data_IF_804993575966
#
_entry.id   IF_804993575966
#
_cell.length_a   1.000
_cell.length_b   1.000
_cell.length_c   1.000
_cell.angle_alpha   90.00
_cell.angle_beta   90.00
_cell.angle_gamma   90.00
#
_symmetry.space_group_name_H-M   'P 1'
#
loop_
_entity.id
_entity.type
_entity.pdbx_description
1 polymer ?
#
# COMPACT_ATOMS: atom_id res chain seq x y z
N UNK A 1 10.45 -7.65 -18.17
CA UNK A 1 9.73 -8.11 -19.18
C UNK A 1 8.45 -8.97 -18.53
N UNK A 2 8.03 -8.16 -18.39
CA UNK A 2 6.57 -9.60 -17.79
C UNK A 2 6.03 -9.78 -19.26
N UNK A 3 6.47 -11.66 -18.88
CA UNK A 3 6.27 -12.93 -20.07
C UNK A 3 4.78 -12.85 -20.24
N UNK A 4 4.25 -12.82 -21.12
CA UNK A 4 2.69 -13.72 -21.19
C UNK A 4 2.66 -14.78 -21.66
N UNK A 5 1.86 -15.58 -21.55
CA UNK A 5 1.19 -16.48 -22.41
C UNK A 5 0.31 -16.84 -23.20
N UNK A 6 0.50 -16.88 -24.27
CA UNK A 6 -0.80 -17.03 -25.62
C UNK A 6 -1.88 -17.78 -24.81
N UNK A 7 -2.68 -17.93 -25.20
CA UNK A 7 -3.78 -18.64 -24.30
C UNK A 7 -4.76 -19.09 -25.61
N UNK A 8 -4.28 -20.60 -26.39
CA UNK A 8 -5.02 -20.79 -26.73
C UNK A 8 -6.40 -21.20 -26.53
N UNK A 9 -7.43 -21.32 -27.77
CA UNK A 9 -9.13 -21.76 -27.43
C UNK A 9 -9.98 -20.88 -26.49
N UNK A 10 -9.65 -20.02 -26.23
CA UNK A 10 -9.94 -18.98 -25.43
C UNK A 10 -11.35 -18.39 -26.74
N UNK A 11 -12.36 -18.27 -25.60
CA UNK A 11 -13.48 -17.84 -26.01
C UNK A 11 -13.76 -16.40 -26.55
N UNK A 12 -13.73 -16.34 -27.37
CA UNK A 12 -13.94 -14.51 -27.86
C UNK A 12 -15.28 -14.24 -28.64
N UNK A 13 -15.72 -12.72 -27.93
CA UNK A 13 -17.12 -12.39 -28.32
C UNK A 13 -16.99 -10.93 -28.42
N UNK A 14 -17.25 -10.58 -29.50
CA UNK A 14 -17.58 -9.04 -29.90
C UNK A 14 -19.26 -8.55 -29.78
N UNK A 15 -19.05 -7.76 -29.04
CA UNK A 15 -20.70 -6.83 -29.33
C UNK A 15 -20.34 -5.71 -29.60
N UNK A 16 -22.04 -4.90 -30.62
CA UNK A 16 -22.25 -4.04 -30.55
C UNK A 16 -23.69 -3.54 -29.45
N UNK A 17 -23.95 -2.67 -29.06
CA UNK A 17 -24.99 -2.19 -27.79
C UNK A 17 -25.33 -3.65 -27.26
N UNK A 18 -24.66 -4.38 -27.13
CA UNK A 18 -25.01 -5.68 -25.94
C UNK A 18 -25.48 -6.46 -27.01
N UNK A 19 -25.34 -6.55 -28.42
CA UNK A 19 -25.92 -7.63 -29.31
C UNK A 19 -24.34 -8.25 -29.75
N UNK A 20 -24.16 -9.69 -29.67
CA UNK A 20 -22.79 -10.67 -30.75
C UNK A 20 -23.11 -10.30 -32.11
N UNK A 21 -21.77 -9.67 -32.72
CA UNK A 21 -22.16 -9.84 -33.92
C UNK A 21 -20.85 -10.33 -34.60
N UNK A 22 -19.86 -10.87 -34.04
CA UNK A 22 -19.32 -12.01 -33.99
C UNK A 22 -18.22 -12.71 -33.36
N UNK A 23 -17.98 -14.02 -33.02
CA UNK A 23 -17.67 -15.29 -32.04
C UNK A 23 -16.33 -15.87 -32.70
N UNK A 24 -15.99 -16.67 -31.76
CA UNK A 24 -14.55 -17.49 -32.09
C UNK A 24 -14.06 -18.01 -30.81
N UNK A 25 -12.42 -18.46 -31.15
CA UNK A 25 -11.83 -19.17 -30.57
C UNK A 25 -10.22 -18.23 -31.04
N UNK A 26 -9.85 -18.59 -30.18
CA UNK A 26 -8.18 -17.91 -30.07
C UNK A 26 -7.03 -19.46 -30.66
N UNK A 27 -6.34 -18.99 -31.82
CA UNK A 27 -5.61 -19.92 -31.90
C UNK A 27 -4.47 -20.45 -31.04
N UNK A 28 -3.51 -21.60 -31.80
CA UNK A 28 -2.12 -21.68 -30.60
C UNK A 28 -1.47 -20.79 -30.25
N UNK A 29 -1.48 -19.52 -30.81
CA UNK A 29 -0.55 -18.17 -30.51
C UNK A 29 -1.72 -17.35 -29.72
N UNK A 30 -2.71 -17.63 -29.72
CA UNK A 30 -3.80 -16.93 -28.40
C UNK A 30 -4.56 -15.39 -29.23
N UNK A 31 -4.02 -16.33 -30.68
CA UNK A 31 -4.90 -14.52 -32.11
C UNK A 31 -6.03 -15.16 -32.55
N UNK A 32 -6.80 -14.26 -32.51
CA UNK A 32 -8.29 -14.33 -32.99
C UNK A 32 -8.64 -13.09 -33.97
N UNK A 33 -8.94 -13.17 -35.12
CA UNK A 33 -8.72 -12.63 -35.95
C UNK A 33 -10.36 -12.11 -36.64
N UNK A 34 -10.48 -11.35 -37.36
CA UNK A 34 -11.84 -10.82 -37.73
C UNK A 34 -11.89 -9.55 -38.26
N UNK A 35 -13.17 -9.79 -39.43
CA UNK A 35 -13.18 -8.25 -39.89
C UNK A 35 -14.67 -7.58 -39.62
N UNK A 36 -14.42 -6.23 -39.12
CA UNK A 36 -15.13 -5.47 -38.52
C UNK A 36 -15.44 -4.14 -39.25
N UNK A 37 -17.05 -3.53 -39.84
CA UNK A 37 -17.10 -1.93 -40.45
C UNK A 37 -16.29 -1.42 -39.32
N UNK A 38 -16.54 -0.11 -39.30
CA UNK A 38 -15.65 0.76 -38.61
C UNK A 38 -16.44 1.30 -37.59
N UNK A 39 -16.68 1.02 -36.42
CA UNK A 39 -17.41 1.34 -35.04
C UNK A 39 -16.79 1.20 -33.91
N UNK A 40 -17.35 1.86 -32.91
CA UNK A 40 -17.05 1.43 -31.71
C UNK A 40 -17.65 0.00 -31.02
N UNK A 41 -16.85 -1.02 -30.69
CA UNK A 41 -17.41 -2.65 -30.05
C UNK A 41 -17.06 -2.54 -28.75
N UNK A 42 -17.64 -3.89 -27.98
CA UNK A 42 -16.76 -4.66 -27.11
C UNK A 42 -16.48 -5.62 -27.31
N UNK A 43 -15.19 -5.95 -27.26
CA UNK A 43 -14.14 -7.50 -27.33
C UNK A 43 -14.54 -8.39 -26.21
N UNK A 44 -15.16 -9.30 -25.80
CA UNK A 44 -15.41 -10.65 -24.52
C UNK A 44 -14.85 -11.21 -24.57
N UNK A 45 -13.52 -11.94 -23.38
CA UNK A 45 -12.67 -13.23 -23.62
C UNK A 45 -13.23 -13.63 -22.53
N UNK A 46 -13.09 -15.07 -23.01
CA UNK A 46 -13.55 -16.10 -21.68
C UNK A 46 -12.39 -17.19 -21.88
N UNK A 47 -11.70 -18.31 -20.57
CA UNK A 47 -11.56 -18.93 -20.89
C UNK A 47 -11.60 -19.40 -19.42
N UNK A 48 -11.55 -20.73 -19.87
CA UNK A 48 -11.57 -21.92 -18.69
C UNK A 48 -10.59 -21.89 -17.38
N UNK A 49 -10.61 -21.79 -16.34
CA UNK A 49 -9.74 -21.22 -15.23
C UNK A 49 -8.68 -20.24 -15.36
N UNK A 50 -9.57 -19.27 -16.23
CA UNK A 50 -9.11 -17.83 -16.37
C UNK A 50 -10.48 -16.76 -15.74
N UNK A 51 -10.20 -15.69 -15.40
CA UNK A 51 -11.49 -14.53 -15.13
C UNK A 51 -11.65 -13.73 -16.48
N UNK A 52 -12.59 -13.69 -16.91
CA UNK A 52 -13.16 -13.46 -18.57
C UNK A 52 -12.65 -11.69 -18.00
N UNK A 53 -12.68 -11.28 -19.65
CA UNK A 53 -12.06 -9.95 -19.52
C UNK A 53 -13.28 -9.15 -20.53
N UNK A 54 -13.69 -7.96 -20.58
CA UNK A 54 -14.29 -7.48 -21.65
C UNK A 54 -13.79 -5.89 -22.06
N UNK A 55 -13.21 -6.03 -22.89
CA UNK A 55 -12.42 -4.18 -23.19
C UNK A 55 -13.07 -3.45 -24.52
N UNK A 56 -13.62 -2.16 -24.37
CA UNK A 56 -14.41 -0.80 -25.47
C UNK A 56 -13.40 -0.73 -26.68
N UNK A 57 -13.83 -0.68 -27.92
CA UNK A 57 -12.14 -0.65 -28.81
C UNK A 57 -13.40 0.02 -30.13
N UNK A 58 -12.44 1.05 -30.71
CA UNK A 58 -13.05 1.86 -31.59
C UNK A 58 -12.03 1.40 -32.62
N UNK A 59 -12.64 0.49 -33.49
CA UNK A 59 -12.36 0.17 -35.06
C UNK A 59 -12.32 1.42 -35.72
N UNK A 60 -11.28 1.89 -36.33
CA UNK A 60 -11.43 2.66 -37.60
C UNK A 60 -10.27 2.45 -38.80
N UNK A 61 -9.68 1.25 -38.64
CA UNK A 61 -8.52 0.86 -39.32
C UNK A 61 -8.50 -0.46 -39.07
N UNK A 62 -7.66 -1.45 -39.14
CA UNK A 62 -6.70 -2.40 -39.04
C UNK A 62 -5.97 -2.49 -37.82
N UNK A 63 -6.40 -2.72 -37.03
CA UNK A 63 -5.60 -2.73 -35.08
C UNK A 63 -5.52 -4.00 -34.82
N UNK A 64 -4.72 -4.56 -33.62
CA UNK A 64 -4.04 -5.26 -33.10
C UNK A 64 -4.53 -4.69 -31.83
N UNK A 65 -5.45 -5.42 -30.92
CA UNK A 65 -5.70 -5.79 -29.43
C UNK A 65 -5.38 -6.77 -29.00
N UNK A 66 -4.49 -6.59 -27.50
CA UNK A 66 -4.16 -7.03 -26.53
C UNK A 66 -5.16 -7.25 -25.43
N UNK A 67 -5.69 -8.38 -25.31
CA UNK A 67 -6.69 -8.61 -23.77
C UNK A 67 -5.98 -9.88 -22.87
N UNK A 68 -5.55 -9.31 -22.15
CA UNK A 68 -5.18 -10.00 -20.84
C UNK A 68 -6.23 -10.57 -20.18
N UNK A 69 -6.14 -12.19 -20.03
CA UNK A 69 -6.88 -13.06 -18.80
C UNK A 69 -6.00 -13.73 -18.06
N UNK A 70 -6.64 -13.46 -16.37
CA UNK A 70 -6.23 -13.78 -15.34
C UNK A 70 -6.80 -14.82 -14.74
N UNK A 71 -5.39 -15.86 -14.32
CA UNK A 71 -5.46 -16.83 -14.18
C UNK A 71 -6.50 -17.18 -12.81
N UNK A 72 -7.20 -18.32 -12.85
CA UNK A 72 -7.85 -18.41 -11.92
C UNK A 72 -7.32 -19.40 -10.86
N UNK A 73 -6.93 -18.84 -9.55
CA UNK A 73 -5.62 -19.63 -8.72
C UNK A 73 -6.40 -20.38 -7.65
N UNK A 74 -7.64 -19.73 -6.88
CA UNK A 74 -8.79 -20.58 -6.08
C UNK A 74 -9.84 -19.91 -6.25
N UNK A 75 -10.91 -21.00 -5.92
CA UNK A 75 -12.39 -20.74 -5.74
C UNK A 75 -12.63 -21.15 -4.25
N UNK A 76 -12.88 -19.93 -3.44
CA UNK A 76 -13.89 -20.19 -2.59
C UNK A 76 -15.50 -20.68 -2.70
N UNK A 77 -15.45 -21.66 -2.35
CA UNK A 77 -17.16 -21.95 -1.84
C UNK A 77 -17.48 -21.14 -0.78
N UNK A 78 -18.79 -20.53 -1.23
CA UNK A 78 -19.77 -19.78 -0.02
C UNK A 78 -20.44 -20.79 -0.04
N UNK A 79 -21.10 -21.17 1.06
CA UNK A 79 -22.13 -22.19 1.27
C UNK A 79 -23.58 -22.11 1.03
N UNK A 80 -23.49 -20.53 0.05
CA UNK A 80 -24.89 -20.13 -0.73
C UNK A 80 -24.22 -20.54 -2.35
N UNK A 81 -25.55 -20.94 -3.20
CA UNK A 81 -25.31 -21.54 -4.79
C UNK A 81 -25.07 -20.45 -5.42
N UNK A 82 -24.24 -19.22 -5.03
CA UNK A 82 -23.65 -18.46 -6.24
C UNK A 82 -22.14 -18.73 -6.36
N UNK A 83 -21.91 -18.81 -7.14
CA UNK A 83 -20.44 -18.79 -7.67
C UNK A 83 -19.84 -17.70 -7.76
N UNK A 84 -18.92 -17.15 -6.75
CA UNK A 84 -17.91 -16.04 -6.86
C UNK A 84 -16.89 -16.12 -7.23
N UNK A 85 -16.45 -15.19 -8.40
CA UNK A 85 -14.90 -15.66 -8.99
C UNK A 85 -14.22 -14.31 -8.50
N UNK A 86 -13.21 -14.59 -8.15
CA UNK A 86 -12.66 -13.27 -6.95
C UNK A 86 -11.01 -13.47 -7.24
N UNK A 87 -10.36 -12.80 -8.35
CA UNK A 87 -8.50 -13.15 -8.86
C UNK A 87 -8.06 -12.04 -9.36
N UNK A 88 -8.70 -10.31 -9.68
CA UNK A 88 -7.55 -9.28 -9.29
C UNK A 88 -8.31 -8.47 -8.82
N UNK A 89 -7.33 -7.46 -7.36
CA UNK A 89 -8.58 -6.66 -7.18
C UNK A 89 -8.46 -5.38 -8.25
N UNK A 90 -9.52 -5.25 -8.83
CA UNK A 90 -10.24 -3.95 -9.19
C UNK A 90 -10.83 -3.48 -7.68
N UNK A 91 -10.46 -2.16 -7.18
CA UNK A 91 -10.99 -1.45 -6.20
C UNK A 91 -11.95 -2.06 -6.03
N UNK A 92 -11.95 -2.84 -4.64
CA UNK A 92 -13.67 -3.45 -4.45
C UNK A 92 -14.43 -2.06 -3.70
N UNK A 93 -14.46 -1.09 -4.20
CA UNK A 93 -15.95 -0.07 -3.47
C UNK A 93 -15.22 0.23 -2.35
N UNK A 94 -13.68 -0.02 -2.11
CA UNK A 94 -13.46 0.90 -0.74
C UNK A 94 -13.85 2.33 -1.06
N UNK A 95 -14.73 2.67 -0.44
CA UNK A 95 -14.73 4.12 -0.42
C UNK A 95 -13.34 4.35 0.27
N UNK A 96 -12.66 5.16 -0.30
CA UNK A 96 -11.42 5.18 0.30
C UNK A 96 -11.36 6.72 0.76
N UNK A 97 -11.72 7.01 1.93
CA UNK A 97 -11.77 8.24 2.90
C UNK A 97 -10.77 8.61 3.06
N UNK A 98 -9.70 9.32 1.74
CA UNK A 98 -8.29 9.73 1.94
C UNK A 98 -8.56 10.89 2.19
N UNK A 99 -7.83 11.81 3.10
CA UNK A 99 -7.33 13.35 3.55
C UNK A 99 -7.01 13.74 2.91
N UNK A 100 -5.71 13.55 2.41
CA UNK A 100 -4.03 14.68 1.80
C UNK A 100 -4.88 14.22 0.39
N UNK A 101 -5.41 13.88 -0.47
CA UNK A 101 -5.43 13.76 -1.81
C UNK A 101 -4.64 12.88 -2.99
N UNK A 102 -3.79 12.14 -1.33
CA UNK A 102 -3.02 11.15 -2.05
C UNK A 102 -3.59 9.90 -2.42
N UNK A 103 -3.69 9.48 -3.58
CA UNK A 103 -4.44 8.19 -3.66
C UNK A 103 -3.99 6.87 -4.03
N UNK A 104 -3.80 6.27 -3.28
CA UNK A 104 -3.26 4.58 -2.99
C UNK A 104 -3.78 3.56 -4.49
N UNK A 105 -4.89 4.26 -4.82
CA UNK A 105 -5.22 3.72 -6.19
C UNK A 105 -4.71 4.11 -7.31
N UNK A 106 -3.88 5.38 -7.36
CA UNK A 106 -2.70 5.92 -8.35
C UNK A 106 -1.79 5.09 -8.76
N UNK A 107 -1.15 4.72 -10.09
CA UNK A 107 -0.64 3.90 -10.35
C UNK A 107 0.85 4.35 -9.98
N UNK A 108 0.95 5.28 -9.80
CA UNK A 108 2.66 5.93 -9.15
C UNK A 108 2.73 5.58 -7.85
N UNK A 109 1.69 5.81 -6.70
CA UNK A 109 1.39 5.51 -5.63
C UNK A 109 1.35 4.19 -5.38
N UNK A 110 0.91 3.03 -5.84
CA UNK A 110 1.01 1.61 -5.54
C UNK A 110 1.91 1.04 -6.12
N UNK A 111 2.60 -0.27 -5.77
CA UNK A 111 3.48 -0.72 -5.92
C UNK A 111 2.97 -2.07 -7.05
N UNK A 112 3.72 -2.43 -7.63
CA UNK A 112 3.50 -3.32 -9.18
C UNK A 112 2.68 -4.49 -8.73
N UNK A 113 2.10 -4.75 -7.68
CA UNK A 113 1.92 -6.02 -7.18
C UNK A 113 0.41 -5.33 -6.70
N UNK A 114 -0.01 -3.98 -5.84
CA UNK A 114 -0.84 -3.92 -5.88
C UNK A 114 -0.65 -3.94 -3.93
N UNK A 115 -1.30 -3.70 -3.20
CA UNK A 115 -1.57 -4.00 -1.65
C UNK A 115 -2.25 -5.35 -1.35
N UNK A 116 -2.13 -6.20 -0.45
CA UNK A 116 -3.03 -7.55 -0.06
C UNK A 116 -3.72 -6.39 0.82
N UNK A 117 -3.58 -5.67 1.66
CA UNK A 117 -4.91 -4.48 2.97
C UNK A 117 -4.10 -3.14 2.18
N UNK A 118 -5.08 -2.42 2.43
CA UNK A 118 -5.47 -1.16 2.36
C UNK A 118 -5.80 -1.03 3.82
N UNK A 119 -5.64 -0.08 4.76
CA UNK A 119 -5.76 0.38 5.43
C UNK A 119 -6.31 2.23 5.82
N UNK A 120 -7.60 2.22 4.88
CA UNK A 120 -8.03 4.11 5.12
C UNK A 120 -9.41 4.27 6.21
N UNK A 121 -9.33 5.22 6.88
CA UNK A 121 -9.86 4.86 8.34
C UNK A 121 -11.28 5.56 7.97
N UNK A 122 -12.20 5.09 6.73
CA UNK A 122 -13.64 5.02 6.41
C UNK A 122 -14.75 5.13 7.23
N UNK A 123 -14.51 4.18 8.54
CA UNK A 123 -15.33 3.62 9.21
C UNK A 123 -14.52 3.99 10.86
N UNK A 124 -15.14 4.04 11.58
CA UNK A 124 -14.29 4.26 13.17
C UNK A 124 -13.70 2.78 13.43
N UNK A 125 -14.63 1.89 13.06
CA UNK A 125 -14.45 0.33 13.16
C UNK A 125 -13.70 -0.50 12.49
N UNK A 126 -12.69 0.37 11.71
CA UNK A 126 -12.01 -0.66 10.97
C UNK A 126 -10.50 -0.45 11.23
N UNK A 127 -10.33 0.73 12.48
CA UNK A 127 -9.08 0.84 13.32
C UNK A 127 -9.44 -0.90 14.15
N UNK A 128 -10.53 -0.80 14.94
CA UNK A 128 -10.25 -1.58 16.04
C UNK A 128 -10.39 -3.68 15.20
N UNK A 129 -10.77 -3.30 14.15
CA UNK A 129 -10.84 -4.93 13.29
C UNK A 129 -9.41 -5.30 12.99
N UNK A 130 -8.22 -4.67 12.93
CA UNK A 130 -7.10 -5.35 12.67
C UNK A 130 -6.16 -4.40 13.38
N UNK A 131 -6.24 -3.63 14.01
CA UNK A 131 -5.15 -3.03 14.94
C UNK A 131 -5.51 -2.86 16.28
N UNK A 132 -4.81 -3.07 17.53
CA UNK A 132 -5.06 -3.26 18.63
C UNK A 132 -4.22 -2.11 18.98
N UNK A 133 -4.94 -0.92 20.56
CA UNK A 133 -3.68 0.06 21.23
C UNK A 133 -3.00 -0.84 22.11
N UNK A 134 -1.38 -0.86 21.66
CA UNK A 134 -0.72 -1.71 22.50
C UNK A 134 -0.15 -0.86 23.95
N UNK A 135 -0.12 0.97 23.56
CA UNK A 135 0.56 1.61 24.44
C UNK A 135 0.27 3.43 24.32
N UNK A 136 -0.04 3.50 24.97
CA UNK A 136 -0.31 5.28 25.46
C UNK A 136 0.61 6.31 26.15
N UNK A 137 1.03 7.09 25.83
CA UNK A 137 1.50 7.98 26.90
C UNK A 137 0.48 9.62 26.28
N UNK A 138 0.17 9.88 27.35
CA UNK A 138 -0.72 11.27 27.76
C UNK A 138 -1.57 11.39 26.12
N UNK A 139 -1.69 10.39 25.17
CA UNK A 139 -2.69 10.81 24.11
C UNK A 139 -3.55 9.35 23.86
N UNK A 140 -4.15 9.21 23.08
CA UNK A 140 -5.60 8.04 23.00
C UNK A 140 -5.34 8.42 21.30
N UNK A 141 -5.07 7.33 20.34
CA UNK A 141 -5.36 7.04 18.89
C UNK A 141 -6.50 7.02 18.46
N UNK A 142 -6.88 7.90 17.78
CA UNK A 142 -8.72 7.67 17.26
C UNK A 142 -8.65 8.00 15.79
N UNK A 143 -9.65 7.48 15.57
CA UNK A 143 -10.20 7.97 14.29
C UNK A 143 -11.00 9.48 14.24
N UNK A 144 -10.82 10.20 13.03
CA UNK A 144 -11.37 11.50 13.18
C UNK A 144 -11.55 12.00 11.82
N UNK A 145 -12.36 12.32 11.13
CA UNK A 145 -12.32 12.79 9.72
C UNK A 145 -11.85 12.18 8.97
N UNK A 146 -11.63 10.61 8.96
CA UNK A 146 -10.83 9.47 8.42
C UNK A 146 -9.47 9.77 8.43
N UNK A 147 -8.73 10.10 8.97
CA UNK A 147 -7.11 10.06 9.91
C UNK A 147 -7.74 9.59 11.11
N UNK A 148 -6.23 8.57 11.13
CA UNK A 148 -5.44 8.25 12.72
C UNK A 148 -5.06 9.78 13.13
N UNK A 149 -5.86 9.86 14.01
CA UNK A 149 -5.10 10.87 15.01
C UNK A 149 -5.04 10.97 16.01
N UNK A 150 -4.16 11.32 16.97
CA UNK A 150 -3.84 11.42 18.40
C UNK A 150 -4.76 12.54 19.17
N UNK A 151 -5.21 12.04 19.95
CA UNK A 151 -6.25 12.99 21.25
C UNK A 151 -5.65 13.45 22.60
N UNK A 152 -5.46 14.20 22.58
CA UNK A 152 -4.99 14.49 24.43
C UNK A 152 -6.01 14.99 25.57
N UNK A 153 -6.58 14.49 26.32
CA UNK A 153 -7.08 15.39 27.14
C UNK A 153 -6.71 17.04 28.09
N UNK A 154 -5.50 16.85 27.67
CA UNK A 154 -4.75 18.11 28.57
C UNK A 154 -3.51 18.73 27.20
N UNK A 155 -3.00 19.99 27.39
CA UNK A 155 -1.89 20.21 26.74
C UNK A 155 -0.23 19.34 27.28
N UNK A 156 0.07 18.57 26.59
CA UNK A 156 1.19 17.82 26.78
C UNK A 156 2.36 18.41 26.48
N UNK A 157 4.00 17.64 26.83
CA UNK A 157 5.21 18.46 25.64
C UNK A 157 6.08 16.88 25.08
N UNK A 158 5.07 15.90 25.84
CA UNK A 158 6.23 14.49 24.96
C UNK A 158 4.57 13.64 25.33
N UNK A 159 4.50 13.04 23.98
CA UNK A 159 3.18 12.49 23.99
C UNK A 159 3.77 10.89 22.85
N UNK A 160 3.20 9.84 23.03
CA UNK A 160 3.23 8.33 21.63
C UNK A 160 1.77 7.87 22.50
N UNK A 161 1.60 6.84 21.31
CA UNK A 161 0.61 5.92 21.00
C UNK A 161 1.65 4.82 20.14
N UNK A 162 1.29 4.23 20.73
CA UNK A 162 1.62 2.84 19.89
C UNK A 162 0.42 1.56 19.62
N UNK A 163 0.60 1.17 18.21
CA UNK A 163 -0.58 0.52 17.81
C UNK A 163 -0.17 -0.74 17.36
N UNK A 164 -0.37 -1.99 16.67
CA UNK A 164 -0.16 -2.99 16.85
C UNK A 164 -0.82 -3.71 15.94
N UNK A 165 -0.28 -4.64 15.26
CA UNK A 165 -1.32 -5.47 14.30
C UNK A 165 -0.32 -7.05 13.97
N UNK A 166 -1.17 -8.00 14.57
CA UNK A 166 -0.80 -9.42 15.06
C UNK A 166 -0.98 -10.46 13.42
N UNK A 167 0.09 -10.43 12.99
CA UNK A 167 -0.38 -10.88 11.35
C UNK A 167 0.26 -12.57 11.07
N UNK A 168 -0.69 -13.13 10.65
CA UNK A 168 -0.20 -14.35 10.60
C UNK A 168 0.53 -14.93 8.64
N UNK A 169 0.87 -14.07 8.16
CA UNK A 169 0.92 -14.07 6.84
C UNK A 169 2.30 -13.28 6.90
N UNK A 170 3.52 -13.58 5.68
CA UNK A 170 4.48 -12.87 4.87
C UNK A 170 4.27 -11.46 5.26
N UNK A 171 5.02 -10.15 5.37
CA UNK A 171 4.98 -9.16 5.09
C UNK A 171 6.37 -8.72 4.12
N UNK A 172 6.00 -8.33 3.19
CA UNK A 172 7.04 -7.80 2.07
C UNK A 172 6.74 -6.77 1.95
N UNK A 173 6.13 -5.57 1.97
CA UNK A 173 5.91 -4.13 2.25
C UNK A 173 4.98 -3.51 3.32
N UNK A 174 5.33 -2.40 3.93
CA UNK A 174 4.52 -1.80 4.65
C UNK A 174 4.89 0.21 4.09
N UNK A 175 3.63 0.66 3.70
CA UNK A 175 3.54 2.01 3.13
C UNK A 175 2.90 2.67 3.86
N UNK A 176 3.48 3.89 3.93
CA UNK A 176 2.30 4.93 4.92
C UNK A 176 2.40 6.37 4.97
N UNK A 177 0.87 6.54 4.19
CA UNK A 177 0.74 8.15 4.29
C UNK A 177 0.31 8.64 5.97
N UNK A 178 1.39 10.13 6.09
CA UNK A 178 1.50 10.10 7.07
C UNK A 178 1.42 11.92 7.33
N UNK A 179 0.99 12.78 8.01
CA UNK A 179 1.59 14.32 8.02
C UNK A 179 2.27 14.34 9.31
N UNK A 180 3.50 15.19 9.11
CA UNK A 180 4.25 15.47 10.50
C UNK A 180 3.94 16.89 10.58
N UNK A 181 4.44 17.63 11.22
CA UNK A 181 4.14 19.49 11.61
C UNK A 181 5.72 19.53 11.58
N UNK A 182 5.76 20.47 10.69
CA UNK A 182 7.37 20.74 10.61
C UNK A 182 8.16 21.73 11.73
N UNK A 183 7.29 21.84 12.59
CA UNK A 183 7.73 23.17 13.67
C UNK A 183 8.03 22.26 14.56
N UNK A 184 7.86 20.81 15.22
CA UNK A 184 7.57 20.48 16.00
C UNK A 184 8.32 18.71 16.04
N UNK A 185 9.28 18.20 17.14
CA UNK A 185 9.93 17.05 17.07
C UNK A 185 9.15 15.60 17.52
N UNK A 186 8.54 15.51 15.75
CA UNK A 186 7.64 14.65 15.95
C UNK A 186 8.37 13.41 15.11
N UNK A 187 7.43 11.94 15.13
CA UNK A 187 8.27 11.16 14.62
C UNK A 187 6.95 10.19 14.12
N UNK A 188 7.50 9.17 13.59
CA UNK A 188 6.65 7.62 12.85
C UNK A 188 7.61 6.66 12.88
N UNK A 189 7.46 5.53 13.41
CA UNK A 189 8.36 4.63 13.58
C UNK A 189 7.63 2.87 13.56
N UNK A 190 8.10 2.45 12.44
CA UNK A 190 7.88 0.57 12.17
C UNK A 190 8.95 -0.12 13.14
N UNK A 191 7.99 -0.81 13.43
CA UNK A 191 8.77 -1.89 14.82
C UNK A 191 8.16 -2.96 14.02
N UNK A 192 8.60 -3.84 13.52
CA UNK A 192 8.65 -5.34 13.17
C UNK A 192 9.09 -6.39 14.10
N UNK A 193 8.76 -7.77 14.22
CA UNK A 193 9.09 -8.60 15.58
C UNK A 193 9.13 -9.64 14.64
N UNK A 194 9.91 -10.55 14.90
CA UNK A 194 10.11 -12.37 14.01
C UNK A 194 9.09 -13.04 14.75
N UNK A 195 8.38 -12.86 15.80
CA UNK A 195 7.18 -13.48 16.69
C UNK A 195 6.70 -12.41 17.24
N UNK A 196 5.19 -13.10 17.59
CA UNK A 196 4.41 -12.65 18.47
C UNK A 196 4.56 -11.94 19.78
N UNK A 197 5.26 -12.83 20.56
CA UNK A 197 5.82 -12.46 21.92
C UNK A 197 7.29 -11.94 22.00
N UNK A 198 7.79 -11.95 20.65
CA UNK A 198 8.99 -11.45 20.78
C UNK A 198 9.62 -10.36 21.78
N UNK A 199 10.61 -9.98 22.73
CA UNK A 199 10.72 -9.00 23.76
C UNK A 199 11.58 -7.90 22.42
N UNK A 200 12.32 -8.53 21.89
CA UNK A 200 13.02 -7.27 20.86
C UNK A 200 12.69 -7.81 19.37
N UNK A 201 12.38 -6.08 18.94
CA UNK A 201 12.16 -5.94 17.41
C UNK A 201 13.28 -6.79 16.52
N UNK A 202 12.84 -7.06 15.58
CA UNK A 202 13.57 -7.44 14.42
C UNK A 202 14.44 -6.84 13.46
N UNK A 203 12.99 -5.27 13.31
CA UNK A 203 13.41 -4.31 12.70
C UNK A 203 12.94 -3.40 13.23
N UNK A 204 13.75 -1.90 13.49
CA UNK A 204 13.09 -0.72 13.42
C UNK A 204 13.36 0.78 12.35
N UNK A 205 12.64 1.13 11.72
CA UNK A 205 12.65 2.29 10.71
C UNK A 205 11.70 3.46 11.53
N UNK A 206 12.55 4.11 11.74
CA UNK A 206 12.09 5.61 12.27
C UNK A 206 12.57 6.94 11.42
N UNK A 207 11.27 7.74 10.69
CA UNK A 207 11.44 9.28 10.31
C UNK A 207 11.15 10.04 11.58
N UNK A 208 11.69 10.82 11.33
CA UNK A 208 11.92 11.54 12.48
C UNK A 208 11.94 13.89 12.14
N UNK A 209 10.73 14.25 12.28
CA UNK A 209 10.88 15.57 12.54
C UNK A 209 12.02 16.27 13.33
N UNK A 210 12.98 17.52 12.76
CA UNK A 210 14.07 18.38 13.96
C UNK A 210 13.90 19.62 13.36
N UNK A 211 12.74 20.22 13.84
CA UNK A 211 12.38 21.63 13.22
C UNK A 211 12.47 21.99 11.99
N UNK A 212 11.82 21.84 10.60
CA UNK A 212 12.36 21.76 9.67
C UNK A 212 12.75 20.52 9.21
N UNK A 213 13.75 19.95 9.55
CA UNK A 213 14.47 18.94 9.26
C UNK A 213 14.18 17.29 9.32
N UNK A 214 14.13 16.45 8.17
CA UNK A 214 13.69 15.47 8.50
C UNK A 214 14.84 14.57 8.50
N UNK A 215 14.75 13.41 9.41
CA UNK A 215 15.90 12.84 9.59
C UNK A 215 15.23 11.60 9.64
N UNK A 216 15.38 10.72 8.05
CA UNK A 216 14.84 9.09 8.47
C UNK A 216 16.38 8.16 9.06
N UNK A 217 15.80 7.33 9.26
CA UNK A 217 17.19 6.30 10.48
C UNK A 217 16.36 4.68 10.42
N UNK A 218 16.76 3.92 9.29
CA UNK A 218 16.65 2.89 9.65
C UNK A 218 17.40 1.91 9.93
N UNK A 219 17.22 0.89 10.83
CA UNK A 219 17.95 0.29 11.89
C UNK A 219 17.80 -1.54 12.16
N UNK A 220 18.24 -1.98 11.26
CA UNK A 220 18.44 -3.63 11.49
C UNK A 220 18.97 -3.96 12.77
N UNK A 221 18.09 -4.73 14.33
CA UNK A 221 18.58 -5.06 15.14
C UNK A 221 18.00 -6.25 15.46
N UNK A 222 18.53 -7.40 15.27
CA UNK A 222 18.11 -8.12 16.01
C UNK A 222 18.80 -8.59 17.41
N UNK A 223 18.20 -8.69 18.49
CA UNK A 223 18.40 -9.10 19.47
C UNK A 223 18.08 -10.52 20.04
N UNK A 224 19.30 -11.71 20.75
CA UNK A 224 18.79 -12.51 21.01
C UNK A 224 18.83 -12.87 22.38
N UNK A 225 18.96 -11.81 23.60
CA UNK A 225 19.28 -11.48 24.47
C UNK A 225 19.66 -10.16 24.76
N UNK A 226 19.00 -9.71 25.93
CA UNK A 226 19.23 -8.46 26.73
C UNK A 226 20.80 -7.75 26.07
N UNK A 227 21.82 -8.89 26.41
CA UNK A 227 22.87 -8.22 25.86
C UNK A 227 23.73 -8.87 24.84
N UNK A 228 22.83 -9.46 23.78
CA UNK A 228 23.42 -9.83 22.62
C UNK A 228 22.56 -9.66 21.29
N UNK A 229 22.76 -8.45 20.80
CA UNK A 229 21.88 -8.16 19.94
C UNK A 229 23.18 -7.48 18.31
N UNK A 230 22.47 -8.47 17.21
CA UNK A 230 23.13 -8.30 15.83
C UNK A 230 22.79 -7.14 15.56
N UNK A 231 23.63 -6.17 15.41
CA UNK A 231 23.23 -5.40 14.33
C UNK A 231 23.30 -5.38 12.82
N UNK A 232 23.30 -5.52 11.77
CA UNK A 232 23.39 -5.68 10.61
C UNK A 232 24.14 -4.62 9.73
N UNK A 233 23.44 -3.17 9.89
CA UNK A 233 23.23 -2.69 9.07
C UNK A 233 22.27 -1.60 10.27
N UNK A 234 23.32 -0.27 10.51
CA UNK A 234 23.18 1.01 11.14
C UNK A 234 23.64 1.62 10.53
N UNK A 235 23.15 1.85 8.95
CA UNK A 235 23.38 3.11 7.97
C UNK A 235 22.59 4.12 9.00
N UNK A 236 23.23 4.81 9.61
CA UNK A 236 22.66 6.57 9.81
C UNK A 236 23.31 7.41 8.84
N UNK A 237 22.22 7.00 7.65
CA UNK A 237 22.08 7.61 6.21
C UNK A 237 21.35 9.23 6.32
N UNK A 238 22.52 9.56 6.29
CA UNK A 238 22.10 11.35 6.52
C UNK A 238 21.10 12.10 7.31
N UNK A 239 21.64 13.43 7.83
CA UNK A 239 20.84 14.68 7.88
C UNK A 239 20.20 15.14 6.89
N UNK A 240 18.95 15.04 6.17
CA UNK A 240 18.88 15.62 5.18
C UNK A 240 18.31 16.69 5.77
N UNK A 241 19.04 17.74 5.28
CA UNK A 241 18.79 19.30 5.50
C UNK A 241 18.20 19.65 4.66
N UNK A 242 16.87 20.46 5.27
CA UNK A 242 15.67 20.41 3.67
C UNK A 242 15.29 21.88 4.47
N UNK A 243 14.87 22.70 3.73
CA UNK A 243 14.22 24.11 3.88
C UNK A 243 13.30 25.04 2.99
N UNK A 244 12.26 23.83 3.37
CA UNK A 244 11.32 24.07 3.46
C UNK A 244 9.85 23.75 2.20
N UNK A 245 8.89 23.91 2.73
CA UNK A 245 7.76 24.21 2.20
C UNK A 245 6.87 22.79 1.42
N UNK A 246 7.81 22.08 0.71
CA UNK A 246 7.41 21.05 -0.43
C UNK A 246 8.34 19.77 -0.35
N UNK A 247 8.16 18.31 -0.19
CA UNK A 247 8.64 17.19 -0.47
C UNK A 247 8.17 16.12 -0.91
N UNK A 248 8.65 15.45 -1.68
CA UNK A 248 8.78 14.26 -2.52
C UNK A 248 9.37 13.62 -3.37
N UNK A 249 9.56 12.39 -3.59
CA UNK A 249 10.05 11.36 -4.81
C UNK A 249 10.98 9.97 -4.56
N UNK A 250 10.83 9.15 -5.26
CA UNK A 250 12.05 7.92 -5.71
C UNK A 250 11.77 7.56 -7.34
N UNK A 251 12.70 7.38 -7.81
CA UNK A 251 12.69 6.41 -9.28
C UNK A 251 12.87 5.12 -9.08
N UNK A 252 13.18 4.02 -10.09
CA UNK A 252 13.63 3.13 -9.92
C UNK A 252 14.59 2.75 -11.56
N UNK A 253 15.81 2.77 -11.62
CA UNK A 253 16.02 2.06 -12.77
C UNK A 253 16.03 0.03 -12.81
N UNK A 254 15.03 0.97 -14.04
CA UNK A 254 14.45 -0.87 -14.37
C UNK A 254 15.23 -1.41 -15.19
N UNK A 255 16.91 -1.23 -15.83
CA UNK A 255 17.62 -2.01 -16.36
C UNK A 255 18.24 -3.38 -15.16
N UNK A 256 18.16 -2.96 -13.96
CA UNK A 256 18.74 -4.19 -12.94
C UNK A 256 17.55 -4.02 -11.86
N UNK A 257 16.75 -3.41 -11.61
CA UNK A 257 15.38 -3.33 -10.90
C UNK A 257 15.95 -2.70 -9.51
N UNK A 258 16.25 -1.21 -9.39
CA UNK A 258 17.15 -0.67 -8.67
C UNK A 258 16.39 0.96 -8.57
N UNK A 259 16.48 1.78 -7.75
CA UNK A 259 15.81 3.29 -7.52
C UNK A 259 16.47 4.49 -6.97
N UNK A 260 16.28 5.42 -7.82
CA UNK A 260 17.11 6.78 -7.80
C UNK A 260 15.88 8.24 -7.75
N UNK A 261 16.22 8.96 -6.63
CA UNK A 261 15.13 9.93 -6.41
C UNK A 261 16.15 11.58 -6.96
N UNK A 262 15.39 12.72 -7.16
CA UNK A 262 15.84 14.35 -7.21
C UNK A 262 15.17 14.74 -8.96
N UNK A 263 14.56 15.75 -8.52
CA UNK A 263 14.32 16.93 -8.15
C UNK A 263 13.28 18.20 -8.62
N UNK A 264 12.16 18.43 -7.25
CA UNK A 264 11.30 19.41 -7.74
C UNK A 264 9.97 18.63 -7.98
N UNK A 265 8.75 19.21 -7.29
CA UNK A 265 7.36 19.40 -6.83
C UNK A 265 6.51 18.00 -7.08
N UNK A 266 7.85 16.87 -6.62
CA UNK A 266 7.27 16.64 -5.16
C UNK A 266 5.34 16.26 -5.22
N UNK A 267 5.13 14.58 -5.35
CA UNK A 267 3.81 13.85 -4.44
C UNK A 267 4.87 12.45 -4.00
N UNK A 268 5.02 11.64 -2.95
CA UNK A 268 5.23 10.24 -2.87
C UNK A 268 5.05 9.64 -1.20
N UNK A 269 5.00 8.26 -1.24
CA UNK A 269 4.94 7.43 -0.08
C UNK A 269 6.55 7.25 0.10
N UNK A 270 6.38 6.29 0.82
CA UNK A 270 7.71 6.20 1.72
C UNK A 270 7.43 4.29 1.65
N UNK A 271 8.01 3.65 0.90
CA UNK A 271 8.56 1.99 0.87
C UNK A 271 9.87 1.44 1.55
N UNK A 272 9.43 1.16 3.16
CA UNK A 272 10.62 0.46 3.43
C UNK A 272 10.39 -0.63 3.39
N UNK A 273 11.40 -1.03 2.33
CA UNK A 273 11.41 -2.80 2.37
C UNK A 273 12.17 -3.03 2.95
N UNK A 274 11.79 -3.83 4.04
CA UNK A 274 12.19 -4.85 5.12
C UNK A 274 13.63 -6.35 4.50
N UNK A 275 14.72 -5.51 4.68
CA UNK A 275 15.68 -6.82 3.71
C UNK A 275 15.77 -7.11 5.33
N UNK A 276 15.69 -9.14 5.03
CA UNK A 276 16.03 -9.98 6.10
C UNK A 276 15.39 -11.20 5.62
N UNK A 277 15.75 -12.12 6.08
CA UNK A 277 14.74 -13.42 6.05
C UNK A 277 14.05 -13.49 7.03
N UNK A 278 14.20 -12.51 7.47
CA UNK A 278 12.94 -13.40 8.88
C UNK A 278 11.71 -12.14 8.58
N UNK A 279 10.49 -13.49 8.55
CA UNK A 279 9.44 -12.77 7.80
C UNK A 279 8.35 -12.33 9.68
N UNK A 280 8.02 -10.82 9.42
CA UNK A 280 7.60 -10.37 10.81
C UNK A 280 6.01 -10.53 10.88
N UNK A 281 5.90 -11.46 12.32
CA UNK A 281 4.81 -12.07 12.44
C UNK A 281 3.86 -11.11 13.14
N UNK A 282 4.41 -9.60 13.96
CA UNK A 282 3.71 -8.22 15.02
C UNK A 282 4.54 -7.09 13.81
N UNK A 283 3.26 -6.25 13.59
CA UNK A 283 3.74 -4.93 13.29
C UNK A 283 3.57 -3.91 14.80
N UNK A 284 4.77 -2.98 15.11
CA UNK A 284 3.61 -1.69 16.16
C UNK A 284 4.38 -0.30 15.28
N UNK A 285 3.60 0.10 14.84
CA UNK A 285 3.57 1.53 14.88
C UNK A 285 3.73 2.69 16.03
N UNK A 286 4.73 3.09 16.09
CA UNK A 286 4.64 4.32 17.34
C UNK A 286 4.63 5.58 16.60
N UNK A 287 3.80 6.45 16.92
CA UNK A 287 3.37 7.73 16.50
C UNK A 287 3.51 8.82 17.79
N UNK A 288 4.36 9.91 17.85
CA UNK A 288 4.45 11.10 18.82
C UNK A 288 5.34 11.60 18.47
N UNK A 289 5.43 12.77 19.21
CA UNK A 289 6.57 13.40 19.65
C UNK A 289 7.44 13.53 20.96
N UNK A 290 8.65 14.00 20.65
CA UNK A 290 9.72 14.43 21.58
C UNK A 290 9.52 15.47 22.56
N UNK A 291 10.28 15.98 23.35
CA UNK A 291 10.06 17.08 24.63
C UNK A 291 10.13 18.21 23.71
N UNK A 292 8.65 19.09 23.30
CA UNK A 292 8.76 20.38 22.92
C UNK A 292 7.70 20.75 22.33
N UNK A 293 6.83 21.79 23.19
CA UNK A 293 5.69 22.51 22.39
C UNK A 293 4.76 21.74 21.92
N UNK A 294 3.32 21.21 22.71
CA UNK A 294 2.35 20.90 22.01
C UNK A 294 1.31 22.22 21.81
N UNK A 295 0.74 22.03 20.78
CA UNK A 295 -0.30 23.36 20.40
C UNK A 295 -1.61 22.54 20.88
N UNK A 296 -2.57 23.16 21.59
CA UNK A 296 -3.51 22.50 21.90
C UNK A 296 -4.21 23.08 20.42
N UNK A 297 -4.84 22.29 19.48
CA UNK A 297 -5.76 22.98 18.40
C UNK A 297 -7.14 22.84 19.29
N UNK A 298 -7.60 22.99 18.16
CA UNK A 298 -9.60 22.80 18.42
C UNK A 298 -9.47 21.75 18.35
N UNK A 299 -10.12 20.96 19.32
CA UNK A 299 -10.54 19.61 19.66
C UNK A 299 -9.26 18.62 20.79
N UNK A 300 -8.26 19.13 20.81
CA UNK A 300 -7.04 18.63 21.17
C UNK A 300 -6.42 17.58 20.38
N UNK A 301 -6.39 17.96 19.05
CA UNK A 301 -5.94 16.88 18.34
C UNK A 301 -4.44 17.57 17.98
N UNK A 302 -3.56 16.20 18.19
CA UNK A 302 -1.71 16.40 17.82
C UNK A 302 -1.27 15.69 16.56
N UNK A 303 -0.43 16.36 16.14
CA UNK A 303 0.43 15.26 14.89
C UNK A 303 1.07 14.48 15.49
N UNK A 304 2.41 13.04 15.08
CA UNK A 304 1.75 12.75 13.51
C UNK A 304 0.20 12.53 13.49
N UNK A 305 -0.46 12.45 12.03
CA UNK A 305 -1.50 11.64 11.60
C UNK A 305 -1.31 11.03 10.66
N UNK A 306 -1.81 10.34 10.76
CA UNK A 306 -1.91 9.02 9.69
C UNK A 306 -3.27 8.76 8.89
N UNK A 307 -3.02 9.15 7.44
CA UNK A 307 -4.17 9.21 6.52
C UNK A 307 -4.48 7.46 5.77
N UNK A 308 -3.49 6.44 5.50
CA UNK A 308 -3.84 5.59 5.52
C UNK A 308 -2.16 4.56 5.46
N UNK A 309 -2.47 3.15 5.62
CA UNK A 309 -1.58 1.72 5.39
C UNK A 309 -1.60 0.90 4.82
N UNK A 310 -0.69 0.75 4.05
CA UNK A 310 -0.73 0.01 2.74
C UNK A 310 0.48 -1.36 3.02
N UNK A 311 -0.33 -2.73 2.84
CA UNK A 311 0.54 -3.50 3.44
C UNK A 311 0.46 -4.91 2.42
N UNK A 312 1.70 -5.01 1.74
CA UNK A 312 2.11 -6.22 0.87
C UNK A 312 2.56 -7.17 1.65
N UNK A 313 2.08 -8.68 1.16
CA UNK A 313 2.50 -9.96 1.78
C UNK A 313 3.14 -10.85 0.54
N UNK A 314 3.50 -11.77 1.25
CA UNK A 314 4.25 -12.63 0.48
C UNK A 314 3.90 -13.52 0.18
#
# INVERSE_FOLDING_TARGET
MVSYEPLPDAKVKILKNGTIIAKGLTNANGVFETYLPSNGYNICVEKDGYLGECKGVLVDRDLQVDILLRRITRIDRSATTVLRVTGEVEDSGSTLCLSWGYDPGNPVHTLPYGYDYIYSWCDENEFTQHWSIAETNNVEPVIHENILKLKSATTVSEYYARIEWMINEQIRAININAKLDLRFYEYIKVIAYDEPDSEYPYSVFKLRNQQFLFNMRLSYKRCIAPNKCYSGFNEEHYEYKWDGTLVYMILFDEKIHKCYRYEELIVSDINPRLIGTAMPKRILIEIGAEPGYCLGGEDNYCTPMIDWIGIDLV
#
